data_IF_033433575995
#
_entry.id   IF_033433575995
#
_cell.length_a   1.000
_cell.length_b   1.000
_cell.length_c   1.000
_cell.angle_alpha   90.00
_cell.angle_beta   90.00
_cell.angle_gamma   90.00
#
_symmetry.space_group_name_H-M   'P 1'
#
loop_
_entity.id
_entity.type
_entity.pdbx_description
1 polymer ?
#
# COMPACT_ATOMS: atom_id res chain seq x y z
N UNK A 1 9.57 40.73 2.98
CA UNK A 1 9.61 39.61 3.50
C UNK A 1 9.30 39.93 5.15
N UNK A 2 8.26 39.51 5.45
CA UNK A 2 7.73 40.19 6.75
C UNK A 2 8.87 38.97 7.89
N UNK A 3 8.78 40.28 9.22
CA UNK A 3 9.96 39.06 9.91
C UNK A 3 8.95 37.63 10.55
N UNK A 4 7.70 37.37 10.50
CA UNK A 4 7.13 36.06 10.59
C UNK A 4 7.49 34.85 9.76
N UNK A 5 8.00 35.55 8.23
CA UNK A 5 8.37 34.26 7.59
C UNK A 5 9.66 33.93 7.81
N UNK A 6 10.53 34.82 7.89
CA UNK A 6 11.53 34.82 8.24
C UNK A 6 11.96 33.70 9.35
N UNK A 7 11.21 33.59 10.78
CA UNK A 7 11.10 32.65 11.87
C UNK A 7 10.43 31.52 11.57
N UNK A 8 9.54 31.43 10.53
CA UNK A 8 9.14 30.24 9.39
C UNK A 8 9.66 29.15 9.75
N UNK A 9 10.54 30.02 8.60
CA UNK A 9 11.94 29.56 7.21
C UNK A 9 13.26 28.93 8.42
N UNK A 10 13.52 30.43 9.29
CA UNK A 10 14.43 29.55 10.51
C UNK A 10 14.21 28.21 11.31
N UNK A 11 12.70 28.07 11.58
CA UNK A 11 12.19 26.98 11.86
C UNK A 11 12.43 25.46 11.45
N UNK A 12 11.85 25.89 10.11
CA UNK A 12 12.00 24.87 9.02
C UNK A 12 13.51 24.16 8.63
N UNK A 13 14.10 25.07 8.80
CA UNK A 13 15.64 24.77 8.81
C UNK A 13 16.63 24.10 9.48
N UNK A 14 16.03 24.95 11.13
CA UNK A 14 16.36 23.86 12.51
C UNK A 14 15.94 22.50 12.30
N UNK A 15 14.91 22.46 12.20
CA UNK A 15 13.85 21.04 11.57
C UNK A 15 14.92 20.17 11.19
N UNK A 16 15.22 20.91 9.85
CA UNK A 16 15.90 19.86 8.77
C UNK A 16 16.92 19.59 9.28
N UNK A 17 17.98 20.47 9.74
CA UNK A 17 19.12 20.42 10.57
C UNK A 17 19.13 19.13 11.48
N UNK A 18 18.61 19.16 12.32
CA UNK A 18 17.74 18.33 13.46
C UNK A 18 17.70 16.89 12.63
N UNK A 19 17.24 16.82 11.51
CA UNK A 19 16.64 15.36 10.81
C UNK A 19 17.89 15.11 10.49
N UNK A 20 18.68 15.62 9.52
CA UNK A 20 19.56 15.11 8.61
C UNK A 20 20.87 14.81 10.27
N UNK A 21 20.98 15.56 10.85
CA UNK A 21 21.97 15.05 12.20
C UNK A 21 21.30 13.63 12.87
N UNK A 22 20.48 13.53 13.10
CA UNK A 22 19.74 12.33 13.36
C UNK A 22 19.62 11.19 12.41
N UNK A 23 19.85 11.52 11.20
CA UNK A 23 20.17 10.27 10.01
C UNK A 23 21.19 10.59 9.82
N UNK A 24 22.63 10.96 9.96
CA UNK A 24 24.00 10.95 10.12
C UNK A 24 24.24 10.26 11.85
N UNK A 25 23.87 10.04 12.69
CA UNK A 25 24.42 9.54 14.16
C UNK A 25 23.32 8.10 13.89
N UNK A 26 22.51 7.96 12.99
CA UNK A 26 21.68 6.85 13.17
C UNK A 26 22.80 5.82 12.07
N UNK A 27 23.01 6.33 10.93
CA UNK A 27 23.83 5.58 9.89
C UNK A 27 25.35 5.03 10.86
N UNK A 28 25.84 6.10 11.67
CA UNK A 28 27.02 5.97 12.01
C UNK A 28 26.88 5.14 13.00
N UNK A 29 26.03 4.70 13.76
CA UNK A 29 25.50 3.90 14.74
C UNK A 29 25.40 2.61 14.26
N UNK A 30 24.88 2.37 12.91
CA UNK A 30 24.88 1.29 12.11
C UNK A 30 26.16 1.01 11.43
N UNK A 31 27.13 1.22 11.19
CA UNK A 31 28.03 1.58 10.94
C UNK A 31 29.44 0.77 11.53
N UNK A 32 29.07 1.69 12.99
CA UNK A 32 29.87 0.95 13.95
C UNK A 32 29.89 -0.42 14.64
N UNK A 33 30.83 -0.90 14.48
CA UNK A 33 30.75 -3.10 14.93
C UNK A 33 31.26 -3.01 16.36
N UNK A 34 31.40 -1.86 16.72
CA UNK A 34 31.55 -2.27 18.48
C UNK A 34 29.98 -2.07 18.95
N UNK A 35 28.99 -1.51 18.85
CA UNK A 35 27.99 -2.01 19.06
C UNK A 35 27.05 -3.13 18.95
N UNK A 36 27.18 -3.86 19.94
CA UNK A 36 26.42 -5.56 20.04
C UNK A 36 25.45 -5.96 19.88
N UNK A 37 24.70 -7.09 19.73
CA UNK A 37 23.70 -7.27 20.24
C UNK A 37 22.95 -8.10 18.98
N UNK A 38 21.09 -8.82 19.42
CA UNK A 38 20.97 -9.27 18.28
C UNK A 38 20.46 -7.95 17.66
N UNK A 39 19.85 -7.00 17.99
CA UNK A 39 18.56 -5.72 17.12
C UNK A 39 19.88 -5.09 16.28
N UNK A 40 21.08 -4.80 16.47
CA UNK A 40 21.67 -4.21 16.17
C UNK A 40 22.29 -5.13 14.62
N UNK A 41 22.56 -6.62 14.92
CA UNK A 41 22.76 -7.20 14.13
C UNK A 41 22.02 -7.20 12.74
N UNK A 42 20.83 -7.40 13.32
CA UNK A 42 19.71 -7.51 12.46
C UNK A 42 19.35 -5.80 11.58
N UNK A 43 19.74 -5.08 12.42
CA UNK A 43 19.61 -3.36 12.21
C UNK A 43 20.84 -3.49 10.95
N UNK A 44 22.06 -3.70 10.92
CA UNK A 44 22.82 -3.63 10.71
C UNK A 44 23.00 -4.91 9.28
N UNK A 45 22.71 -5.72 9.32
CA UNK A 45 22.08 -7.14 8.09
C UNK A 45 21.27 -6.03 7.16
N UNK A 46 20.12 -5.82 7.74
CA UNK A 46 19.53 -4.75 6.76
C UNK A 46 19.95 -4.02 5.92
N UNK A 47 20.27 -3.12 6.70
CA UNK A 47 21.61 -2.10 5.85
C UNK A 47 22.59 -1.90 5.08
N UNK A 48 23.28 -2.78 5.62
CA UNK A 48 24.25 -3.68 4.38
C UNK A 48 23.28 -4.26 2.85
N UNK A 49 22.43 -4.87 3.44
CA UNK A 49 21.73 -6.04 2.38
C UNK A 49 21.30 -4.64 1.51
N UNK A 50 20.37 -3.35 1.99
CA UNK A 50 20.20 -2.40 1.31
C UNK A 50 20.86 -1.56 0.47
N UNK A 51 22.13 -1.55 0.91
CA UNK A 51 23.21 -1.22 0.37
C UNK A 51 24.02 -1.78 -0.73
N UNK A 52 23.78 -3.16 -0.51
CA UNK A 52 24.28 -3.62 -1.85
C UNK A 52 23.55 -4.25 -3.28
N UNK A 53 24.54 -3.12 -3.91
CA UNK A 53 23.90 -2.72 -5.48
C UNK A 53 24.46 -3.84 -6.05
N UNK A 54 25.92 -4.56 -6.01
CA UNK A 54 26.24 -5.57 -6.94
C UNK A 54 25.16 -6.45 -6.56
N UNK A 55 24.95 -7.00 -5.55
CA UNK A 55 24.24 -8.61 -5.32
C UNK A 55 22.66 -8.25 -5.80
N UNK A 56 21.81 -7.06 -5.42
CA UNK A 56 20.64 -6.56 -5.46
C UNK A 56 20.66 -6.37 -7.79
N UNK A 57 21.92 -6.07 -8.07
CA UNK A 57 21.82 -5.92 -9.76
C UNK A 57 21.86 -7.35 -9.94
N UNK A 58 22.67 -7.96 -9.62
CA UNK A 58 22.86 -9.74 -10.11
C UNK A 58 21.63 -10.08 -10.09
N UNK A 59 21.13 -10.05 -8.74
CA UNK A 59 19.93 -10.94 -8.56
C UNK A 59 18.44 -10.31 -9.52
N UNK A 60 18.38 -8.88 -9.99
CA UNK A 60 17.39 -8.38 -10.73
C UNK A 60 15.92 -8.34 -10.15
N UNK A 61 15.53 -8.62 -11.14
CA UNK A 61 13.78 -9.01 -10.79
C UNK A 61 13.17 -10.14 -10.54
N UNK A 62 14.25 -11.23 -10.21
CA UNK A 62 14.07 -12.60 -9.29
C UNK A 62 13.09 -12.43 -8.36
N UNK A 63 13.83 -11.73 -7.17
CA UNK A 63 12.82 -11.95 -5.98
C UNK A 63 11.40 -11.90 -5.91
N UNK A 64 10.88 -10.98 -7.05
CA UNK A 64 9.61 -10.27 -6.96
C UNK A 64 8.92 -11.80 -8.01
N UNK A 65 9.32 -12.37 -8.79
CA UNK A 65 8.64 -13.55 -9.52
C UNK A 65 8.26 -14.22 -9.09
N UNK A 66 8.86 -14.70 -8.30
CA UNK A 66 7.78 -16.09 -7.48
C UNK A 66 6.01 -15.48 -7.02
N UNK A 67 5.86 -14.28 -6.24
CA UNK A 67 4.77 -14.15 -6.05
C UNK A 67 3.73 -12.92 -7.43
N UNK A 68 4.65 -13.02 -8.71
CA UNK A 68 3.82 -12.91 -9.80
C UNK A 68 3.56 -13.96 -10.70
N UNK A 69 4.55 -14.95 -10.46
CA UNK A 69 4.13 -16.18 -11.27
C UNK A 69 2.38 -17.42 -10.39
N UNK A 70 2.34 -16.56 -8.96
CA UNK A 70 1.74 -17.61 -8.23
C UNK A 70 0.40 -16.48 -8.64
N UNK A 71 0.32 -15.20 -8.82
CA UNK A 71 -1.20 -14.61 -8.93
C UNK A 71 -1.33 -14.93 -10.67
N UNK A 72 -0.47 -14.97 -11.58
CA UNK A 72 -0.38 -15.30 -13.10
C UNK A 72 -1.46 -16.54 -12.93
N UNK A 73 -1.13 -17.33 -11.79
CA UNK A 73 -1.38 -18.99 -11.88
C UNK A 73 -2.98 -19.08 -10.92
N UNK A 74 -3.66 -17.81 -10.64
CA UNK A 74 -5.26 -18.10 -10.00
C UNK A 74 -5.66 -18.01 -11.32
N UNK A 75 -6.94 -18.90 -11.36
CA UNK A 75 -7.84 -19.06 -12.55
C UNK A 75 -9.19 -19.35 -11.77
N UNK A 76 -9.27 -19.23 -10.32
CA UNK A 76 -10.67 -19.33 -9.88
C UNK A 76 -10.94 -18.32 -8.91
N UNK A 77 -12.63 -18.08 -8.54
CA UNK A 77 -12.33 -17.44 -7.41
C UNK A 77 -12.06 -17.68 -5.86
N UNK A 78 -11.67 -18.93 -5.77
CA UNK A 78 -11.72 -20.00 -4.97
C UNK A 78 -9.97 -20.16 -4.38
N UNK A 79 -9.57 -20.10 -5.82
CA UNK A 79 -7.77 -19.73 -5.86
C UNK A 79 -7.39 -18.66 -5.20
N UNK A 80 -8.00 -17.91 -5.62
CA UNK A 80 -7.71 -16.21 -5.23
C UNK A 80 -8.10 -15.99 -3.94
N UNK A 81 -9.88 -16.58 -3.72
CA UNK A 81 -9.60 -16.16 -1.76
C UNK A 81 -8.83 -16.79 -1.18
N UNK A 82 -8.04 -18.13 -1.30
CA UNK A 82 -6.69 -18.65 -0.90
C UNK A 82 -5.56 -18.16 -0.68
N UNK A 83 -5.42 -17.64 -1.71
CA UNK A 83 -3.85 -16.88 -2.04
C UNK A 83 -4.30 -15.55 -0.60
N UNK A 84 -5.36 -15.06 -0.66
CA UNK A 84 -5.66 -13.58 -0.26
C UNK A 84 -5.33 -13.57 1.33
N UNK A 85 -5.92 -15.21 1.78
CA UNK A 85 -6.41 -15.58 2.79
C UNK A 85 -5.25 -16.13 3.27
N UNK A 86 -3.92 -16.60 2.38
CA UNK A 86 -2.44 -17.21 3.09
C UNK A 86 -1.17 -15.91 3.27
N UNK A 87 -1.36 -15.67 4.30
CA UNK A 87 -0.46 -14.52 4.58
C UNK A 87 0.94 -15.04 4.87
N UNK A 88 1.09 -16.31 4.65
CA UNK A 88 2.66 -16.75 4.27
C UNK A 88 2.96 -16.75 2.81
N UNK A 89 1.92 -16.44 1.88
CA UNK A 89 2.22 -16.66 0.28
C UNK A 89 1.95 -14.81 -0.41
N UNK A 90 0.85 -14.66 0.77
CA UNK A 90 0.57 -13.29 -0.01
C UNK A 90 1.29 -11.85 0.05
N UNK A 91 2.43 -12.50 1.12
CA UNK A 91 3.87 -11.17 1.25
C UNK A 91 2.88 -9.84 1.39
N UNK A 92 1.92 -9.72 2.08
CA UNK A 92 1.31 -8.19 1.98
C UNK A 92 1.36 -7.84 0.74
N UNK A 93 1.06 -8.99 -0.59
CA UNK A 93 0.39 -7.96 -1.78
C UNK A 93 -1.09 -7.97 -1.59
N UNK A 94 -1.09 -5.99 -2.19
CA UNK A 94 -2.19 -5.58 -1.86
C UNK A 94 -3.70 -6.72 -1.97
N UNK A 95 -4.32 -6.00 -0.27
CA UNK A 95 -5.45 -7.09 -0.03
C UNK A 95 -6.53 -6.51 -0.10
N UNK A 96 -6.87 -5.18 -0.49
CA UNK A 96 -7.64 -4.26 -0.38
C UNK A 96 -7.89 -3.78 0.92
N UNK A 97 -7.52 -4.50 1.74
CA UNK A 97 -7.62 -3.94 3.39
C UNK A 97 -6.88 -4.36 4.45
N UNK A 98 -6.36 -3.83 5.15
CA UNK A 98 -5.47 -3.72 6.23
C UNK A 98 -6.21 -3.67 7.41
N UNK A 99 -5.08 -4.41 8.74
CA UNK A 99 -5.90 -4.74 9.71
C UNK A 99 -4.73 -4.04 11.09
N UNK A 100 -4.98 -3.24 12.14
CA UNK A 100 -4.39 -3.06 12.80
C UNK A 100 -4.75 -2.74 14.09
N UNK A 101 -4.26 -3.00 14.92
CA UNK A 101 -4.64 -2.02 16.75
C UNK A 101 -5.00 -0.86 16.92
N UNK A 102 -5.75 0.44 16.75
CA UNK A 102 -6.10 1.65 16.64
C UNK A 102 -6.53 1.86 18.09
N UNK A 103 -6.04 3.09 18.89
CA UNK A 103 -6.91 3.42 19.87
C UNK A 103 -8.67 3.38 19.15
N UNK A 104 -9.64 3.27 20.43
CA UNK A 104 -11.01 3.32 20.28
C UNK A 104 -10.94 4.94 20.18
N UNK A 105 -11.94 5.15 18.91
CA UNK A 105 -12.13 6.95 18.93
C UNK A 105 -13.00 7.25 20.61
N UNK A 106 -13.91 6.44 20.77
CA UNK A 106 -14.18 6.85 21.65
C UNK A 106 -14.15 6.99 23.31
N UNK A 107 -13.06 5.82 23.00
CA UNK A 107 -12.24 5.60 24.76
C UNK A 107 -10.94 5.17 24.68
N UNK A 108 -10.31 6.31 24.11
CA UNK A 108 -8.66 6.35 24.22
C UNK A 108 -7.87 5.84 24.97
N UNK A 109 -8.49 4.94 25.85
CA UNK A 109 -7.60 4.17 26.92
C UNK A 109 -7.88 2.72 26.41
N UNK A 110 -8.51 2.34 25.74
CA UNK A 110 -8.95 1.08 25.35
C UNK A 110 -8.32 0.95 22.98
N UNK A 111 -7.87 -0.28 22.70
CA UNK A 111 -7.58 -0.43 21.76
C UNK A 111 -9.36 -1.68 20.85
N UNK A 112 -9.04 -1.39 19.48
CA UNK A 112 -9.64 -1.93 18.21
C UNK A 112 -9.14 -2.13 17.46
N UNK A 113 -9.73 -2.88 16.53
CA UNK A 113 -9.40 -3.28 15.55
C UNK A 113 -9.77 -2.67 14.50
N UNK A 114 -8.76 -1.35 13.57
CA UNK A 114 -8.97 -0.85 12.53
C UNK A 114 -9.14 -1.85 10.96
N UNK A 115 -10.11 -1.26 10.63
CA UNK A 115 -10.13 -2.00 9.15
C UNK A 115 -9.91 -0.76 7.92
N UNK A 116 -8.69 -0.46 7.53
CA UNK A 116 -8.26 0.26 6.65
C UNK A 116 -8.57 -0.20 5.08
N UNK A 117 -9.05 0.63 4.26
CA UNK A 117 -8.29 0.15 3.22
C UNK A 117 -7.24 0.75 1.85
N UNK A 118 -7.22 0.10 0.80
CA UNK A 118 -5.99 0.48 0.47
C UNK A 118 -5.67 2.10 -0.23
N UNK A 119 -5.14 2.66 -0.23
CA UNK A 119 -4.50 3.91 -1.12
C UNK A 119 -4.56 3.27 -2.69
N UNK A 120 -5.06 4.68 -3.29
CA UNK A 120 -5.24 4.69 -4.73
C UNK A 120 -3.87 5.07 -5.44
N UNK A 121 -3.84 4.59 -6.65
CA UNK A 121 -2.35 4.81 -7.81
C UNK A 121 -2.65 6.35 -8.13
N UNK A 122 -3.61 6.71 -8.20
CA UNK A 122 -4.21 8.48 -8.45
C UNK A 122 -3.82 9.18 -7.60
N UNK A 123 -3.91 8.73 -6.32
CA UNK A 123 -3.34 9.22 -4.82
C UNK A 123 -4.75 9.81 -4.14
N UNK A 124 -5.97 10.14 -4.72
CA UNK A 124 -7.03 10.40 -4.34
C UNK A 124 -8.10 10.03 -4.97
N UNK A 125 -9.43 9.36 -4.21
CA UNK A 125 -10.31 9.28 -5.05
C UNK A 125 -10.93 10.59 -5.99
N UNK A 126 -10.69 11.52 -5.88
CA UNK A 126 -11.03 13.12 -6.19
C UNK A 126 -10.62 12.55 -7.70
N UNK A 127 -9.85 12.58 -8.04
CA UNK A 127 -9.08 12.31 -8.95
C UNK A 127 -9.59 11.13 -10.20
N UNK A 128 -9.91 10.38 -9.53
CA UNK A 128 -10.66 9.49 -10.41
C UNK A 128 -12.00 10.10 -11.33
N UNK A 129 -12.70 10.87 -10.51
CA UNK A 129 -13.99 11.48 -10.92
C UNK A 129 -13.58 12.81 -11.67
N UNK A 130 -12.63 13.62 -11.61
CA UNK A 130 -12.17 14.57 -12.27
C UNK A 130 -10.53 15.11 -12.02
N UNK A 131 -9.95 14.00 -13.02
CA UNK A 131 -8.38 14.39 -12.97
C UNK A 131 -7.89 15.69 -12.79
N UNK A 132 -7.06 16.11 -12.20
CA UNK A 132 -5.98 17.66 -12.03
C UNK A 132 -5.00 17.01 -12.73
N UNK A 133 -4.11 18.14 -12.64
CA UNK A 133 -2.93 18.02 -13.29
C UNK A 133 -2.31 17.59 -12.24
N UNK A 134 -2.04 16.69 -10.81
CA UNK A 134 -1.70 16.30 -9.96
C UNK A 134 -2.39 14.87 -10.41
N UNK A 135 -3.49 14.38 -10.81
CA UNK A 135 -3.54 12.85 -10.95
C UNK A 135 -3.27 12.70 -12.35
N UNK A 136 -3.11 13.41 -13.27
CA UNK A 136 -2.54 13.10 -14.43
C UNK A 136 -1.08 12.73 -14.48
N UNK A 137 -0.54 13.53 -13.26
CA UNK A 137 1.50 13.30 -13.40
C UNK A 137 1.28 11.83 -12.63
N UNK A 138 0.27 11.38 -11.81
CA UNK A 138 0.39 10.13 -11.01
C UNK A 138 -0.08 9.26 -11.88
N UNK A 139 -1.15 9.12 -12.81
CA UNK A 139 -1.19 8.51 -13.81
C UNK A 139 -0.34 8.06 -14.86
N UNK A 140 0.37 9.07 -15.26
CA UNK A 140 1.59 8.85 -16.39
C UNK A 140 3.01 7.82 -15.52
N UNK A 141 3.10 8.39 -14.67
CA UNK A 141 4.36 7.90 -13.83
C UNK A 141 4.02 6.74 -13.01
N UNK A 142 2.62 6.22 -12.29
CA UNK A 142 2.19 5.08 -12.01
C UNK A 142 2.63 3.49 -13.63
N UNK A 143 1.87 4.38 -14.32
CA UNK A 143 1.50 3.85 -15.85
C UNK A 143 3.10 3.57 -16.25
N UNK A 144 4.25 4.70 -16.51
CA UNK A 144 5.57 4.17 -16.59
C UNK A 144 6.24 3.17 -15.76
N UNK A 145 6.26 3.60 -14.04
CA UNK A 145 6.49 2.56 -13.43
C UNK A 145 6.11 1.09 -13.52
N UNK A 146 4.67 0.75 -13.28
CA UNK A 146 3.70 -0.79 -13.29
C UNK A 146 4.53 -0.96 -15.04
N UNK A 147 4.15 -0.57 -16.14
CA UNK A 147 4.62 -1.55 -17.15
C UNK A 147 6.35 -1.44 -17.23
N UNK A 148 6.92 -0.50 -16.97
CA UNK A 148 8.27 -1.01 -17.23
C UNK A 148 8.53 -1.89 -16.60
N UNK A 149 8.27 -2.49 -14.86
CA UNK A 149 8.15 -3.13 -13.94
C UNK A 149 7.80 -4.68 -14.66
N UNK A 150 6.58 -4.61 -15.10
CA UNK A 150 5.92 -5.86 -15.64
C UNK A 150 6.90 -6.24 -17.16
N UNK A 151 7.28 -5.52 -17.33
CA UNK A 151 7.96 -5.93 -19.00
C UNK A 151 9.32 -6.87 -18.45
N UNK A 152 10.00 -6.21 -17.52
CA UNK A 152 10.82 -7.18 -16.74
C UNK A 152 10.39 -8.69 -16.18
N UNK A 153 9.35 -8.34 -15.74
CA UNK A 153 8.43 -9.48 -15.84
C UNK A 153 8.20 -10.64 -16.64
N UNK A 154 8.59 -9.95 -17.57
CA UNK A 154 8.59 -10.78 -19.13
C UNK A 154 7.01 -10.53 -20.20
N UNK A 155 6.19 -9.23 -19.63
CA UNK A 155 5.20 -8.75 -20.68
C UNK A 155 5.73 -8.17 -21.17
N UNK A 156 4.86 -7.63 -22.27
CA UNK A 156 5.15 -6.93 -23.43
C UNK A 156 4.77 -5.54 -22.78
N UNK A 157 5.32 -4.37 -23.29
CA UNK A 157 5.17 -3.06 -22.91
C UNK A 157 3.73 -2.92 -23.15
N UNK A 158 3.34 -2.98 -24.26
CA UNK A 158 1.30 -2.83 -24.08
C UNK A 158 0.62 -3.89 -23.50
N UNK A 159 0.92 -4.89 -23.29
CA UNK A 159 0.10 -6.00 -21.93
C UNK A 159 0.68 -5.32 -21.12
N UNK A 160 1.43 -4.69 -20.03
CA UNK A 160 2.08 -3.78 -19.06
C UNK A 160 1.15 -2.42 -19.19
N UNK A 161 0.98 -1.53 -19.89
CA UNK A 161 0.51 -0.39 -20.31
C UNK A 161 -1.06 -0.91 -20.43
N UNK A 162 -1.86 -1.82 -20.99
CA UNK A 162 -3.73 -2.19 -20.80
C UNK A 162 -3.55 -2.55 -19.41
N UNK A 163 -2.55 -3.65 -18.66
CA UNK A 163 -3.06 -3.92 -17.96
C UNK A 163 -2.89 -2.59 -16.04
N UNK A 164 -2.59 -2.03 -16.42
CA UNK A 164 -2.47 -0.65 -15.38
C UNK A 164 -3.82 0.48 -15.79
N UNK A 165 -4.31 0.06 -17.37
CA UNK A 165 -5.24 0.72 -17.43
C UNK A 165 -6.59 0.29 -16.43
N UNK A 166 -6.48 -1.29 -16.98
CA UNK A 166 -7.68 -1.97 -16.56
C UNK A 166 -7.45 -1.65 -14.86
N UNK A 167 -6.23 -1.92 -14.31
CA UNK A 167 -6.15 -1.18 -12.87
C UNK A 167 -7.00 0.27 -12.45
N UNK A 168 -6.90 0.77 -13.61
CA UNK A 168 -7.58 2.54 -13.46
C UNK A 168 -8.91 2.51 -13.08
N UNK A 169 -9.12 1.72 -14.06
CA UNK A 169 -10.79 1.39 -14.45
C UNK A 169 -11.35 0.39 -13.32
N UNK A 170 -10.82 -0.16 -12.65
CA UNK A 170 -11.20 -1.06 -11.72
C UNK A 170 -11.20 -0.16 -10.44
N UNK A 171 -10.09 0.27 -10.27
CA UNK A 171 -10.20 1.48 -8.84
C UNK A 171 -11.17 2.85 -8.95
N UNK A 172 -11.78 3.04 -10.46
CA UNK A 172 -12.45 4.04 -10.30
C UNK A 172 -13.83 3.95 -9.93
N UNK A 173 -13.99 2.29 -9.53
CA UNK A 173 -15.45 1.81 -9.15
C UNK A 173 -15.41 2.26 -7.88
N UNK A 174 -14.09 1.90 -7.10
CA UNK A 174 -13.85 1.67 -5.65
C UNK A 174 -13.98 3.35 -5.04
N UNK A 175 -12.78 4.40 -5.63
CA UNK A 175 -12.93 5.35 -5.66
C UNK A 175 -14.14 6.53 -5.78
N UNK A 176 -15.28 5.67 -6.30
CA UNK A 176 -16.62 6.07 -6.31
C UNK A 176 -17.47 6.23 -5.17
N UNK A 177 -16.91 5.22 -4.05
CA UNK A 177 -17.85 5.48 -3.43
C UNK A 177 -16.83 5.66 -1.63
N UNK A 178 -15.64 6.48 -2.56
CA UNK A 178 -14.57 6.57 -1.32
C UNK A 178 -14.50 7.97 -0.34
N UNK A 179 -14.20 7.96 0.71
CA UNK A 179 -13.73 9.25 1.00
C UNK A 179 -12.70 10.40 0.49
N UNK A 180 -12.62 10.96 -0.11
CA UNK A 180 -12.13 12.46 -0.61
C UNK A 180 -11.10 12.89 0.36
N UNK A 181 -9.71 13.31 0.12
CA UNK A 181 -9.08 14.45 0.71
C UNK A 181 -9.66 15.45 1.32
N UNK A 182 -10.97 16.28 0.81
CA UNK A 182 -11.64 17.24 1.10
C UNK A 182 -12.42 16.47 2.04
N UNK A 183 -12.90 15.29 2.14
CA UNK A 183 -13.73 14.91 2.99
C UNK A 183 -12.94 14.76 4.12
N UNK A 184 -11.92 14.15 4.17
CA UNK A 184 -11.11 13.93 5.68
C UNK A 184 -10.87 15.25 6.19
N UNK A 185 -10.97 16.69 5.52
CA UNK A 185 -10.91 18.35 5.99
C UNK A 185 -12.14 18.76 6.86
N UNK A 186 -13.38 17.68 6.57
CA UNK A 186 -14.35 18.08 6.96
C UNK A 186 -14.64 18.16 8.69
N UNK A 187 -15.07 19.17 9.15
CA UNK A 187 -15.15 19.40 10.74
C UNK A 187 -16.18 17.45 11.19
N UNK A 188 -16.43 17.82 10.14
CA UNK A 188 -17.31 16.43 10.77
C UNK A 188 -16.73 14.83 10.22
N UNK A 189 -16.05 14.97 9.63
CA UNK A 189 -14.92 13.81 9.47
C UNK A 189 -15.51 12.51 10.59
N UNK A 190 -15.46 12.86 11.66
CA UNK A 190 -15.59 11.97 12.78
C UNK A 190 -16.46 11.01 12.51
N UNK A 191 -17.93 11.70 11.83
CA UNK A 191 -19.49 10.89 12.34
C UNK A 191 -18.85 10.32 10.87
N UNK A 192 -18.46 10.45 9.87
CA UNK A 192 -18.31 9.15 8.52
C UNK A 192 -17.25 8.56 8.71
N UNK A 193 -15.96 8.58 9.78
CA UNK A 193 -15.50 7.13 10.03
C UNK A 193 -15.39 6.34 11.04
N UNK A 194 -16.53 7.15 11.68
CA UNK A 194 -16.29 5.79 13.37
C UNK A 194 -17.61 5.17 13.61
N UNK A 195 -17.45 3.83 12.43
CA UNK A 195 -18.37 3.19 11.75
C UNK A 195 -17.95 1.92 12.80
N UNK A 196 -18.39 1.64 14.11
CA UNK A 196 -17.60 0.06 14.81
C UNK A 196 -19.03 -1.08 14.35
N UNK A 197 -18.34 -2.08 14.44
CA UNK A 197 -18.77 -3.76 14.36
C UNK A 197 -18.18 -4.44 15.47
N UNK A 198 -18.68 -5.41 15.57
CA UNK A 198 -18.65 -6.54 16.23
C UNK A 198 -18.51 -7.95 15.03
N UNK A 199 -17.69 -8.82 15.10
CA UNK A 199 -16.94 -9.62 13.92
C UNK A 199 -17.97 -9.76 13.27
N UNK A 200 -19.01 -10.26 13.97
CA UNK A 200 -20.01 -11.01 13.14
C UNK A 200 -20.89 -10.19 12.32
N UNK A 201 -21.07 -8.52 12.66
CA UNK A 201 -21.50 -7.57 11.79
C UNK A 201 -20.45 -7.28 10.44
N UNK A 202 -19.04 -7.17 10.81
CA UNK A 202 -18.29 -6.99 9.95
C UNK A 202 -18.25 -8.21 8.92
N UNK A 203 -17.70 -9.53 9.28
CA UNK A 203 -18.26 -10.70 8.55
C UNK A 203 -19.63 -10.39 7.27
N UNK A 204 -20.84 -9.57 7.99
CA UNK A 204 -21.91 -9.46 7.30
C UNK A 204 -21.91 -8.85 6.49
N UNK A 205 -20.88 -7.20 6.56
CA UNK A 205 -20.89 -6.61 5.23
C UNK A 205 -20.44 -7.22 3.80
N UNK A 206 -19.63 -8.47 3.57
CA UNK A 206 -19.17 -8.39 2.67
C UNK A 206 -19.97 -10.32 2.66
N UNK A 207 -20.60 -10.75 1.77
CA UNK A 207 -20.61 -11.82 0.86
C UNK A 207 -19.84 -12.56 0.11
N UNK A 208 -19.63 -12.28 -0.51
CA UNK A 208 -18.54 -12.97 -1.58
C UNK A 208 -16.95 -12.27 -1.09
N UNK A 209 -16.85 -10.83 -0.67
CA UNK A 209 -15.25 -11.01 -0.49
C UNK A 209 -14.70 -11.54 0.63
N UNK A 210 -13.75 -12.11 1.13
CA UNK A 210 -13.60 -13.23 2.59
C UNK A 210 -13.27 -12.77 3.55
N UNK A 211 -13.94 -11.27 4.08
CA UNK A 211 -13.85 -10.54 4.94
C UNK A 211 -13.13 -11.00 6.09
N UNK A 212 -14.23 -12.05 6.73
CA UNK A 212 -13.92 -13.04 8.01
C UNK A 212 -12.78 -13.82 7.59
N UNK A 213 -12.73 -14.17 6.68
CA UNK A 213 -11.29 -15.50 6.86
C UNK A 213 -10.23 -14.76 6.97
N UNK A 214 -9.91 -13.34 5.72
CA UNK A 214 -8.77 -12.49 5.86
C UNK A 214 -8.86 -11.51 7.56
N UNK A 215 -9.73 -11.63 8.03
CA UNK A 215 -9.89 -11.04 9.73
C UNK A 215 -8.88 -12.19 10.42
N UNK A 216 -9.43 -13.46 10.47
CA UNK A 216 -9.21 -14.67 10.95
C UNK A 216 -7.32 -14.79 10.57
N UNK A 217 -6.63 -14.99 9.56
CA UNK A 217 -6.15 -15.25 8.45
C UNK A 217 -4.87 -13.94 8.91
N UNK A 218 -5.35 -12.45 9.37
CA UNK A 218 -4.17 -11.44 9.71
C UNK A 218 -4.63 -11.48 11.55
N UNK A 219 -4.68 -12.50 12.00
CA UNK A 219 -4.89 -12.97 13.66
C UNK A 219 -5.69 -12.19 14.32
N UNK A 220 -7.05 -11.14 13.81
CA UNK A 220 -8.05 -11.00 14.74
C UNK A 220 -9.13 -11.37 14.92
N UNK A 221 -9.21 -12.69 14.66
CA UNK A 221 -10.65 -13.70 14.81
C UNK A 221 -11.12 -12.90 16.18
N UNK A 222 -10.27 -13.07 17.43
CA UNK A 222 -10.55 -12.59 18.76
C UNK A 222 -11.10 -11.21 18.92
N UNK A 223 -10.97 -10.44 18.07
CA UNK A 223 -11.16 -8.87 18.21
C UNK A 223 -12.70 -8.81 18.28
N UNK A 224 -12.92 -8.26 19.27
CA UNK A 224 -14.21 -7.58 20.15
C UNK A 224 -15.03 -6.65 19.49
N UNK A 225 -14.07 -5.55 18.82
CA UNK A 225 -14.29 -4.30 18.17
C UNK A 225 -13.70 -3.77 16.96
N UNK A 226 -14.14 -3.82 15.87
CA UNK A 226 -14.00 -3.10 14.50
C UNK A 226 -14.28 -1.73 14.49
N UNK A 227 -13.35 -1.08 14.19
CA UNK A 227 -13.57 0.43 13.57
C UNK A 227 -13.36 0.27 11.95
N UNK A 228 -14.05 0.87 11.23
CA UNK A 228 -14.57 0.32 9.66
C UNK A 228 -14.54 2.11 9.33
N UNK A 229 -13.36 2.15 8.71
CA UNK A 229 -13.70 3.71 8.02
C UNK A 229 -14.47 3.76 7.09
N UNK A 230 -14.32 3.16 5.89
CA UNK A 230 -15.38 3.13 4.98
C UNK A 230 -15.95 1.98 4.46
N UNK A 231 -17.15 1.72 5.63
CA UNK A 231 -18.20 0.44 4.85
C UNK A 231 -18.47 0.57 3.48
N UNK A 232 -18.83 1.32 2.57
CA UNK A 232 -18.97 1.73 1.80
C UNK A 232 -18.27 1.14 0.33
N UNK A 233 -17.18 1.26 0.72
CA UNK A 233 -15.50 0.31 0.03
C UNK A 233 -16.17 -0.87 0.02
N UNK A 234 -16.30 -1.30 1.35
CA UNK A 234 -16.04 -2.56 1.77
C UNK A 234 -17.59 -3.53 0.83
N UNK A 235 -18.83 -2.97 0.98
CA UNK A 235 -19.84 -3.08 0.09
C UNK A 235 -19.44 -3.09 -1.62
N UNK A 236 -18.71 -2.12 -2.04
CA UNK A 236 -18.61 -2.10 -3.36
C UNK A 236 -17.51 -3.14 -3.42
N UNK A 237 -16.18 -3.63 -2.82
CA UNK A 237 -15.70 -4.36 -3.32
C UNK A 237 -16.21 -5.56 -3.07
N UNK A 238 -17.10 -6.77 -2.14
CA UNK A 238 -17.71 -7.09 -2.22
C UNK A 238 -18.71 -7.55 -3.69
N UNK A 239 -19.47 -6.28 -4.11
CA UNK A 239 -19.72 -6.03 -5.29
C UNK A 239 -18.91 -6.80 -6.32
N UNK A 240 -17.76 -6.25 -6.56
CA UNK A 240 -16.83 -6.99 -7.62
C UNK A 240 -16.03 -7.72 -7.30
N UNK A 241 -15.84 -8.47 -5.88
CA UNK A 241 -15.51 -9.86 -6.06
C UNK A 241 -16.15 -10.95 -6.66
N UNK A 242 -15.90 -11.13 -7.73
CA UNK A 242 -16.44 -11.89 -9.02
C UNK A 242 -15.72 -12.65 -9.69
N UNK A 243 -16.15 -13.71 -10.79
CA UNK A 243 -15.54 -14.30 -11.42
C UNK A 243 -15.35 -13.23 -12.98
N UNK A 244 -16.32 -12.72 -13.03
CA UNK A 244 -16.38 -11.44 -14.06
C UNK A 244 -14.82 -10.66 -13.64
N UNK A 245 -14.92 -10.34 -13.02
CA UNK A 245 -13.71 -9.33 -12.10
C UNK A 245 -12.13 -10.19 -11.84
N UNK A 246 -12.26 -11.18 -11.83
CA UNK A 246 -10.63 -12.35 -11.80
C UNK A 246 -10.13 -11.39 -12.01
N UNK A 247 -9.82 -11.16 -13.61
CA UNK A 247 -8.67 -10.47 -14.15
C UNK A 247 -8.28 -9.47 -13.94
N UNK A 248 -9.47 -8.39 -13.13
CA UNK A 248 -9.40 -6.90 -12.91
C UNK A 248 -8.90 -7.05 -11.43
N UNK A 249 -8.84 -8.29 -10.42
CA UNK A 249 -8.27 -7.87 -9.40
C UNK A 249 -6.86 -8.51 -9.64
N UNK A 250 -6.43 -9.75 -10.34
CA UNK A 250 -5.87 -10.17 -10.36
C UNK A 250 -4.27 -8.80 -10.82
N UNK A 251 -4.79 -7.93 -12.20
CA UNK A 251 -3.95 -6.93 -12.44
C UNK A 251 -3.71 -6.04 -11.57
N UNK A 252 -4.79 -5.56 -10.43
CA UNK A 252 -4.42 -4.77 -9.28
C UNK A 252 -3.51 -5.51 -8.73
N UNK A 253 -3.94 -6.76 -7.83
CA UNK A 253 -2.82 -7.17 -7.06
C UNK A 253 -1.16 -7.10 -7.68
N UNK A 254 -0.68 -7.79 -9.28
CA UNK A 254 0.50 -7.60 -9.69
C UNK A 254 0.60 -6.17 -9.85
N UNK A 255 -0.22 -5.16 -10.25
CA UNK A 255 0.48 -3.55 -10.08
C UNK A 255 0.63 -3.36 -8.94
N UNK A 256 0.21 -3.50 -7.75
CA UNK A 256 0.38 -3.04 -6.96
C UNK A 256 2.00 -3.85 -5.62
N UNK A 257 2.18 -4.88 -6.19
CA UNK A 257 2.91 -5.81 -5.81
C UNK A 257 4.01 -5.59 -6.45
N UNK A 258 4.28 -5.50 -7.82
CA UNK A 258 5.39 -4.51 -8.64
C UNK A 258 5.67 -3.49 -8.12
N UNK A 259 5.18 -2.27 -8.23
CA UNK A 259 4.95 -1.04 -7.86
C UNK A 259 5.68 -1.15 -6.20
N UNK A 260 5.61 -2.04 -5.36
CA UNK A 260 5.97 -2.40 -3.90
C UNK A 260 7.36 -2.70 -4.03
N UNK A 261 7.96 -3.74 -4.96
CA UNK A 261 9.10 -4.24 -5.13
C UNK A 261 10.33 -3.47 -5.72
N UNK A 262 9.75 -2.04 -6.55
CA UNK A 262 10.34 -1.71 -7.42
C UNK A 262 11.82 -0.92 -6.37
N UNK A 263 11.64 -0.41 -5.20
CA UNK A 263 12.93 -0.02 -4.70
C UNK A 263 13.83 -0.94 -4.03
N UNK A 264 13.39 -2.08 -3.69
CA UNK A 264 13.85 -3.10 -2.70
C UNK A 264 14.63 -4.00 -3.90
N UNK A 265 14.47 -3.89 -5.44
CA UNK A 265 14.93 -5.10 -6.10
C UNK A 265 16.40 -3.94 -6.58
N UNK A 266 16.64 -4.34 -7.88
CA UNK A 266 18.14 -3.61 -8.85
C UNK A 266 18.20 -1.91 -9.00
N UNK A 267 19.09 -1.65 -9.84
CA UNK A 267 19.25 -0.39 -9.54
C UNK A 267 17.89 0.77 -10.82
N UNK A 268 17.91 -0.49 -11.83
CA UNK A 268 17.12 0.17 -12.91
C UNK A 268 15.15 0.33 -12.48
N UNK A 269 15.18 -1.04 -11.91
CA UNK A 269 13.93 -0.95 -10.86
C UNK A 269 13.45 0.38 -10.17
N UNK A 270 14.60 0.64 -8.88
CA UNK A 270 14.92 1.55 -8.23
C UNK A 270 15.01 3.01 -8.78
N UNK A 271 15.46 3.15 -10.19
CA UNK A 271 15.11 4.27 -10.87
C UNK A 271 13.96 4.64 -11.39
N UNK A 272 13.29 3.66 -11.91
CA UNK A 272 11.52 3.36 -12.41
C UNK A 272 11.02 4.15 -11.01
N UNK A 273 11.16 3.65 -9.90
CA UNK A 273 10.47 4.26 -8.56
C UNK A 273 11.01 5.58 -8.49
N UNK A 274 11.50 5.94 -8.48
CA UNK A 274 12.36 7.59 -8.32
C UNK A 274 11.68 8.23 -9.26
N UNK A 275 11.14 8.17 -10.84
CA UNK A 275 10.62 8.97 -11.04
C UNK A 275 9.21 9.42 -10.63
N UNK A 276 8.30 8.70 -9.84
CA UNK A 276 7.09 8.25 -9.36
C UNK A 276 6.80 9.65 -7.84
N UNK A 277 8.19 9.10 -7.40
CA UNK A 277 8.41 9.62 -5.67
C UNK A 277 8.28 11.35 -5.74
N UNK A 278 9.07 11.64 -7.44
CA UNK A 278 9.09 13.11 -7.52
C UNK A 278 7.95 13.82 -7.72
N UNK A 279 6.79 13.34 -8.10
CA UNK A 279 5.80 13.81 -8.08
C UNK A 279 4.51 14.28 -7.30
#
# INVERSE_FOLDING_TARGET
MGIWQGIRLFRRLESLYAALDIKDKARAALEDKSIDGHEAALSRGLYETWLNWDERNELGVEPMMAAVKEIQSISTMEELTDFICDTEKNWEIATFVDFENTPDLEDASSYVVGVWTDGFFLGDAAEYKNRTEYGSRRYESNKKLVSGMLQRAGYTQAEGESLFDRVIDFEEQLAGVSLTSEDSMDPDVYQKINHTYTLEELESLCSQFPLGKLTEASGYKEGKKFLVEQPDYLKKLDELYTEENLENIKSYMLAGWVAAMADSLDQEAFDLNLVCDKI
#
